data_IF_083325433342
#
_entry.id   IF_083325433342
#
_cell.length_a   1.000
_cell.length_b   1.000
_cell.length_c   1.000
_cell.angle_alpha   90.00
_cell.angle_beta   90.00
_cell.angle_gamma   90.00
#
_symmetry.space_group_name_H-M   'P 1'
#
loop_
_entity.id
_entity.type
_entity.pdbx_description
1 polymer ?
#
# COMPACT_ATOMS: atom_id res chain seq x y z
N UNK A 1 -5.08 -14.00 16.02
CA UNK A 1 -4.00 -15.02 15.27
C UNK A 1 -4.94 -16.00 14.62
N UNK A 2 -6.47 -16.40 14.24
CA UNK A 2 -7.01 -16.59 13.68
C UNK A 2 -7.02 -15.98 12.21
N UNK A 3 -7.38 -15.12 12.02
CA UNK A 3 -7.45 -14.05 10.38
C UNK A 3 -5.98 -13.79 10.11
N UNK A 4 -4.95 -13.49 10.87
CA UNK A 4 -3.35 -13.69 10.00
C UNK A 4 -3.23 -14.33 9.56
N UNK A 5 -3.34 -15.66 10.31
CA UNK A 5 -2.70 -17.13 9.87
C UNK A 5 -3.77 -17.71 8.61
N UNK A 6 -5.00 -17.85 8.46
CA UNK A 6 -5.89 -17.99 7.15
C UNK A 6 -5.47 -16.90 6.08
N UNK A 7 -4.96 -15.87 6.67
CA UNK A 7 -4.52 -14.92 5.28
C UNK A 7 -3.60 -15.07 4.69
N UNK A 8 -2.71 -15.60 5.51
CA UNK A 8 -0.82 -16.40 5.47
C UNK A 8 -0.83 -17.33 4.47
N UNK A 9 -2.12 -18.07 4.76
CA UNK A 9 -2.01 -19.12 4.37
C UNK A 9 -2.73 -19.10 2.85
N UNK A 10 -3.72 -18.36 2.95
CA UNK A 10 -4.21 -17.49 1.49
C UNK A 10 -3.08 -17.31 0.38
N UNK A 11 -2.62 -16.53 0.86
CA UNK A 11 -1.07 -15.89 0.37
C UNK A 11 -0.48 -17.59 -0.40
N UNK A 12 -0.06 -17.76 0.70
CA UNK A 12 0.94 -19.23 0.53
C UNK A 12 0.13 -20.31 -0.69
N UNK A 13 -1.24 -20.27 -0.55
CA UNK A 13 -1.75 -21.59 -1.20
C UNK A 13 -2.18 -20.76 -2.84
N UNK A 14 -2.24 -18.91 -2.97
CA UNK A 14 -1.94 -18.51 -4.33
C UNK A 14 -0.86 -18.38 -5.13
N UNK A 15 0.33 -18.96 -3.91
CA UNK A 15 1.61 -19.41 -4.54
C UNK A 15 1.76 -20.62 -5.30
N UNK A 16 0.89 -21.66 -4.97
CA UNK A 16 0.98 -22.95 -4.68
C UNK A 16 0.26 -23.05 -6.32
N UNK A 17 -1.07 -22.38 -5.41
CA UNK A 17 -1.66 -22.58 -7.32
C UNK A 17 -1.04 -22.38 -8.79
N UNK A 18 -0.30 -21.40 -8.37
CA UNK A 18 0.75 -20.41 -9.58
C UNK A 18 1.20 -21.36 -9.92
N UNK A 19 1.99 -21.96 -9.16
CA UNK A 19 2.90 -23.32 -9.23
C UNK A 19 2.04 -24.19 -10.17
N UNK A 20 1.34 -24.73 -9.67
CA UNK A 20 0.43 -26.07 -10.17
C UNK A 20 -0.27 -25.50 -11.56
N UNK A 21 -0.73 -24.55 -11.73
CA UNK A 21 -0.78 -23.74 -13.11
C UNK A 21 0.25 -23.55 -13.82
N UNK A 22 1.56 -23.36 -14.02
CA UNK A 22 2.55 -23.48 -14.58
C UNK A 22 2.91 -24.61 -14.87
N UNK A 23 2.64 -25.82 -13.86
CA UNK A 23 2.78 -27.08 -14.99
C UNK A 23 1.96 -27.64 -15.51
N UNK A 24 0.37 -27.37 -15.42
CA UNK A 24 -0.45 -27.39 -16.03
C UNK A 24 -0.07 -27.33 -17.61
N UNK A 25 -0.15 -25.80 -17.51
CA UNK A 25 -0.06 -25.17 -19.12
C UNK A 25 1.41 -25.31 -19.69
N UNK A 26 2.22 -26.31 -19.09
CA UNK A 26 3.40 -27.12 -19.37
C UNK A 26 4.20 -25.98 -19.29
N UNK A 27 4.50 -24.96 -18.66
CA UNK A 27 5.64 -24.20 -19.23
C UNK A 27 7.15 -24.30 -18.66
N UNK A 28 7.22 -25.43 -17.94
CA UNK A 28 8.18 -26.15 -17.47
C UNK A 28 8.61 -26.80 -18.65
N UNK A 29 7.67 -27.81 -19.49
CA UNK A 29 7.77 -28.41 -20.40
C UNK A 29 8.62 -27.75 -21.72
N UNK A 30 7.83 -26.55 -22.41
CA UNK A 30 7.99 -26.40 -23.14
C UNK A 30 9.26 -25.59 -22.88
N UNK A 31 9.70 -24.81 -21.53
CA UNK A 31 11.01 -24.50 -21.60
C UNK A 31 12.02 -25.38 -21.64
N UNK A 32 12.05 -26.27 -21.18
CA UNK A 32 12.95 -27.75 -21.42
C UNK A 32 12.87 -27.97 -23.11
N UNK A 33 12.06 -27.91 -23.71
CA UNK A 33 12.15 -28.18 -25.24
C UNK A 33 12.80 -27.26 -25.84
N UNK A 34 12.59 -26.00 -25.27
CA UNK A 34 13.74 -25.20 -25.64
C UNK A 34 15.27 -24.95 -25.12
N UNK A 35 15.29 -26.00 -24.93
CA UNK A 35 16.70 -26.37 -23.68
C UNK A 35 16.92 -24.89 -22.77
N UNK A 36 15.78 -24.29 -22.11
CA UNK A 36 16.03 -23.60 -21.32
C UNK A 36 15.42 -24.22 -19.84
N UNK A 37 16.89 -24.62 -19.01
CA UNK A 37 17.03 -25.70 -17.90
C UNK A 37 16.81 -24.94 -16.83
N UNK A 38 15.33 -24.62 -16.77
CA UNK A 38 15.11 -23.38 -15.76
C UNK A 38 14.49 -24.51 -14.09
N UNK A 39 14.76 -24.07 -13.27
CA UNK A 39 14.23 -25.02 -11.88
C UNK A 39 13.31 -24.14 -11.37
N UNK A 40 12.12 -24.30 -12.45
CA UNK A 40 10.40 -23.73 -11.72
C UNK A 40 10.27 -23.92 -10.54
N UNK A 41 10.70 -24.57 -9.54
CA UNK A 41 10.47 -24.60 -8.55
C UNK A 41 11.52 -23.71 -7.59
N UNK A 42 12.86 -23.59 -8.37
CA UNK A 42 13.71 -22.73 -8.11
C UNK A 42 12.96 -20.98 -8.07
N UNK A 43 12.44 -21.00 -8.60
CA UNK A 43 12.43 -19.81 -9.64
C UNK A 43 10.82 -18.83 -8.54
N UNK A 44 10.56 -20.10 -8.63
CA UNK A 44 9.49 -19.91 -7.44
C UNK A 44 9.36 -19.53 -5.81
N UNK A 45 10.60 -20.51 -5.87
CA UNK A 45 10.97 -20.18 -4.81
C UNK A 45 11.57 -18.92 -4.26
N UNK A 46 12.18 -18.33 -5.28
CA UNK A 46 13.46 -17.39 -5.21
C UNK A 46 12.17 -15.92 -5.39
N UNK A 47 11.85 -16.01 -6.57
CA UNK A 47 10.51 -14.97 -6.38
C UNK A 47 10.08 -14.80 -5.36
N UNK A 48 9.51 -15.77 -4.31
CA UNK A 48 8.49 -15.82 -3.25
C UNK A 48 8.96 -14.92 -2.08
N UNK A 49 10.45 -15.27 -1.96
CA UNK A 49 11.61 -14.78 -1.21
C UNK A 49 11.89 -13.62 -1.31
N UNK A 50 12.13 -12.93 -2.72
CA UNK A 50 12.30 -11.49 -3.10
C UNK A 50 11.18 -10.77 -2.99
N UNK A 51 10.08 -11.12 -3.58
CA UNK A 51 8.54 -10.79 -3.32
C UNK A 51 8.14 -10.23 -2.13
N UNK A 52 8.08 -11.38 -1.08
CA UNK A 52 7.33 -11.29 0.15
C UNK A 52 8.51 -10.79 1.28
N UNK A 53 9.81 -11.03 1.42
CA UNK A 53 10.51 -10.22 1.81
C UNK A 53 10.84 -8.95 1.86
N UNK A 54 11.19 -8.46 0.60
CA UNK A 54 10.97 -7.12 0.10
C UNK A 54 9.95 -6.59 1.54
N UNK A 55 8.66 -6.83 1.00
CA UNK A 55 7.64 -6.29 1.32
C UNK A 55 7.70 -6.48 3.03
N UNK A 56 7.91 -8.01 3.57
CA UNK A 56 8.05 -7.79 4.78
C UNK A 56 9.40 -7.04 5.57
N UNK A 57 10.21 -7.19 4.87
CA UNK A 57 12.03 -5.29 5.23
C UNK A 57 11.23 -4.70 5.16
N UNK A 58 10.56 -4.44 4.53
CA UNK A 58 10.03 -2.67 4.29
C UNK A 58 8.70 -2.54 5.85
N UNK A 59 8.25 -3.62 5.62
CA UNK A 59 7.21 -3.27 6.29
C UNK A 59 8.12 -3.49 8.62
N UNK A 60 8.77 -4.18 8.66
CA UNK A 60 9.38 -4.10 9.77
C UNK A 60 10.45 -2.97 9.93
N UNK A 61 10.93 -2.29 9.34
CA UNK A 61 11.72 -1.06 9.18
C UNK A 61 10.45 0.40 9.13
N UNK A 62 9.04 0.19 8.56
CA UNK A 62 8.27 1.51 8.32
C UNK A 62 7.99 2.18 9.01
N UNK A 63 8.39 1.86 10.67
CA UNK A 63 8.12 2.75 11.73
C UNK A 63 9.24 3.32 11.88
N UNK A 64 10.33 3.14 12.09
CA UNK A 64 11.79 3.59 12.02
C UNK A 64 11.76 4.01 10.83
N UNK A 65 11.79 4.04 9.76
CA UNK A 65 11.81 5.07 8.47
C UNK A 65 11.21 5.97 8.89
N UNK A 66 9.51 6.15 8.44
CA UNK A 66 8.83 6.91 9.24
C UNK A 66 9.33 8.51 9.68
N UNK A 67 9.52 7.38 11.13
CA UNK A 67 10.49 8.69 12.35
C UNK A 67 11.24 9.40 11.78
N UNK A 68 12.03 8.90 11.25
CA UNK A 68 13.68 9.29 10.61
C UNK A 68 13.40 10.24 9.37
N UNK A 69 12.75 10.03 8.46
CA UNK A 69 12.29 11.01 7.23
C UNK A 69 11.50 11.75 7.99
N UNK A 70 10.57 11.73 8.37
CA UNK A 70 9.94 12.99 8.78
C UNK A 70 10.03 13.83 9.76
N UNK A 71 11.56 13.52 10.97
CA UNK A 71 11.47 13.87 11.81
C UNK A 71 10.72 14.28 12.83
N UNK A 72 9.88 12.93 12.91
CA UNK A 72 8.70 12.96 14.01
C UNK A 72 9.08 12.82 15.31
N UNK A 73 8.26 13.62 16.21
CA UNK A 73 9.18 13.45 17.75
C UNK A 73 8.10 12.93 18.80
N UNK A 74 8.21 11.93 18.72
CA UNK A 74 7.40 10.70 19.77
C UNK A 74 7.53 11.55 21.14
N UNK A 75 5.84 11.70 21.58
CA UNK A 75 5.36 12.42 22.88
C UNK A 75 5.49 11.29 24.08
N UNK A 76 6.51 11.40 24.87
CA UNK A 76 6.84 10.65 26.08
C UNK A 76 6.28 10.98 27.12
N UNK A 77 5.72 12.34 27.20
CA UNK A 77 4.83 13.30 28.15
C UNK A 77 4.78 14.65 27.88
N UNK A 78 3.28 14.77 27.22
CA UNK A 78 2.76 15.38 27.10
C UNK A 78 3.33 17.31 27.99
N UNK A 79 3.91 18.16 26.97
CA UNK A 79 4.20 19.61 27.76
C UNK A 79 3.55 20.12 27.10
N UNK A 80 2.29 20.20 26.20
CA UNK A 80 1.12 21.39 25.95
C UNK A 80 0.03 20.48 25.97
N UNK A 81 -1.31 21.32 26.43
CA UNK A 81 -2.36 20.81 26.63
C UNK A 81 -2.96 20.34 24.65
N UNK A 82 -2.23 20.73 23.87
CA UNK A 82 -2.50 19.69 22.36
C UNK A 82 -2.17 18.82 22.25
N UNK A 83 -0.94 18.38 23.02
CA UNK A 83 -0.30 16.87 22.96
C UNK A 83 -0.74 16.02 23.80
N UNK A 84 -1.56 16.87 24.93
CA UNK A 84 -2.43 16.16 25.92
C UNK A 84 -3.79 15.58 25.52
N UNK A 85 -4.40 16.53 24.76
CA UNK A 85 -5.13 16.22 23.98
C UNK A 85 -4.80 14.96 22.91
N UNK A 86 -4.18 14.92 22.18
CA UNK A 86 -3.57 14.06 21.14
C UNK A 86 -3.34 12.75 21.52
N UNK A 87 -2.44 12.57 23.28
CA UNK A 87 -2.75 11.07 23.64
C UNK A 87 -3.50 10.78 23.86
N UNK A 88 -4.64 11.87 24.63
CA UNK A 88 -5.81 11.40 25.26
C UNK A 88 -6.93 10.44 24.56
N UNK A 89 -7.06 11.31 23.59
CA UNK A 89 -7.62 10.88 22.14
C UNK A 89 -7.52 9.55 21.38
N UNK A 90 -5.56 9.39 21.07
CA UNK A 90 -5.77 7.72 20.43
C UNK A 90 -5.52 6.85 21.27
N UNK A 91 -5.83 7.31 23.31
CA UNK A 91 -5.52 6.16 23.87
C UNK A 91 -7.28 5.45 23.87
N UNK A 92 -8.13 6.83 24.21
CA UNK A 92 -9.66 6.01 23.81
C UNK A 92 -9.66 5.34 22.47
N UNK A 93 -9.49 6.02 21.66
CA UNK A 93 -9.60 5.33 20.11
C UNK A 93 -9.08 4.08 20.03
N UNK A 94 -8.10 3.57 20.59
CA UNK A 94 -7.06 2.26 20.72
C UNK A 94 -7.89 1.67 21.47
N UNK A 95 -8.23 1.90 22.61
CA UNK A 95 -8.58 1.15 23.83
C UNK A 95 -10.10 0.69 23.21
N UNK A 96 -11.01 1.55 22.32
CA UNK A 96 -12.21 1.25 21.84
C UNK A 96 -11.99 0.42 20.63
N UNK A 97 -11.07 0.46 19.68
CA UNK A 97 -10.45 -0.41 18.54
C UNK A 97 -9.70 -1.91 19.10
N UNK A 98 -9.44 -2.01 20.33
CA UNK A 98 -8.94 -2.77 20.66
C UNK A 98 -7.68 -3.28 20.14
N UNK A 99 -6.65 -2.19 20.44
CA UNK A 99 -5.51 -2.36 19.84
C UNK A 99 -4.19 -1.51 21.07
N UNK A 100 -3.15 -2.50 20.92
CA UNK A 100 -2.18 -1.91 21.82
C UNK A 100 -2.27 -0.54 21.74
N UNK A 101 -1.62 0.37 22.47
CA UNK A 101 -1.25 2.08 22.44
C UNK A 101 -0.43 2.00 21.44
N UNK A 102 -0.92 3.20 20.30
CA UNK A 102 0.14 3.17 19.41
C UNK A 102 0.96 4.58 20.26
N UNK A 103 2.79 4.56 19.77
CA UNK A 103 3.14 5.61 19.85
C UNK A 103 2.46 6.98 19.38
N UNK A 104 2.35 8.30 19.64
CA UNK A 104 1.88 9.31 19.42
C UNK A 104 3.14 10.04 19.16
N UNK A 105 3.02 11.08 17.70
CA UNK A 105 4.27 12.05 17.52
C UNK A 105 3.43 12.81 16.05
N UNK A 106 4.37 14.09 16.84
CA UNK A 106 4.25 15.43 15.87
C UNK A 106 5.03 15.35 15.04
N UNK A 107 5.30 15.71 13.95
CA UNK A 107 6.21 16.32 12.98
C UNK A 107 5.89 17.74 12.16
N UNK A 108 7.19 17.79 11.86
CA UNK A 108 6.78 19.87 11.43
C UNK A 108 6.58 19.97 10.22
N UNK A 109 5.79 20.17 9.72
CA UNK A 109 5.18 20.08 8.19
C UNK A 109 4.02 21.20 7.74
N UNK A 110 4.06 21.81 7.01
CA UNK A 110 3.07 22.90 6.92
C UNK A 110 1.17 22.35 6.41
N UNK A 111 1.45 21.22 5.38
CA UNK A 111 0.39 20.71 5.15
C UNK A 111 -0.60 20.06 6.15
N UNK A 112 -1.75 19.74 5.89
CA UNK A 112 -2.55 19.51 6.99
C UNK A 112 -2.38 17.72 6.42
N UNK A 113 -1.80 16.98 7.39
CA UNK A 113 -1.32 15.64 7.09
C UNK A 113 -1.60 14.79 8.74
N UNK A 114 -1.85 13.53 8.62
CA UNK A 114 -1.35 12.53 9.52
C UNK A 114 -1.36 10.98 8.58
N UNK A 115 -0.40 10.07 9.97
CA UNK A 115 -0.11 8.68 9.39
C UNK A 115 -0.23 8.22 10.29
N UNK A 116 -0.80 6.50 10.40
CA UNK A 116 -0.10 5.50 10.97
C UNK A 116 0.50 4.70 10.01
N UNK A 117 1.54 3.86 11.14
CA UNK A 117 2.42 2.74 10.31
C UNK A 117 3.14 1.76 11.62
N UNK A 118 3.06 0.39 11.32
CA UNK A 118 3.45 -0.68 11.97
C UNK A 118 3.37 -1.97 11.76
N UNK A 119 4.07 -2.79 12.07
CA UNK A 119 4.51 -3.79 11.44
C UNK A 119 3.41 -5.02 12.53
N UNK A 120 3.00 -4.09 13.77
CA UNK A 120 1.91 -4.91 14.67
C UNK A 120 1.14 -4.07 15.28
N UNK A 121 -0.26 -4.32 15.11
CA UNK A 121 -1.24 -3.37 15.52
C UNK A 121 -1.10 -2.78 17.12
N UNK A 122 -0.95 -3.85 17.90
CA UNK A 122 0.27 -3.66 18.96
C UNK A 122 1.25 -2.57 19.61
N UNK A 123 1.73 -2.50 18.16
CA UNK A 123 3.33 -1.80 18.57
C UNK A 123 3.54 -0.79 16.89
N UNK A 124 2.47 0.34 16.91
CA UNK A 124 2.32 1.48 15.86
C UNK A 124 2.57 2.25 16.14
N UNK A 125 2.63 3.57 15.18
CA UNK A 125 2.81 4.97 15.23
C UNK A 125 1.75 5.46 14.77
N UNK A 126 0.92 6.55 15.40
CA UNK A 126 0.36 7.53 14.93
C UNK A 126 0.89 8.97 15.09
N UNK A 127 0.90 9.80 13.60
CA UNK A 127 1.57 10.98 13.80
C UNK A 127 0.80 11.95 12.82
N UNK A 128 0.88 13.24 13.46
CA UNK A 128 0.21 14.29 13.25
C UNK A 128 1.13 15.43 12.76
N UNK A 129 0.85 16.11 11.60
CA UNK A 129 1.84 17.15 11.02
C UNK A 129 1.40 18.55 12.16
N UNK A 130 2.41 19.68 12.11
CA UNK A 130 2.04 20.76 12.51
C UNK A 130 0.99 21.83 12.10
N UNK A 131 0.99 21.50 10.72
CA UNK A 131 0.31 22.09 9.81
C UNK A 131 -1.56 21.45 9.68
N UNK A 132 -1.61 20.17 10.17
CA UNK A 132 -3.00 19.82 10.86
C UNK A 132 -3.70 20.65 11.98
N UNK A 133 -2.39 20.52 13.05
CA UNK A 133 -2.81 20.72 14.49
C UNK A 133 -2.98 22.43 14.21
N UNK A 134 -2.60 22.93 13.19
CA UNK A 134 -2.72 24.03 13.05
C UNK A 134 -3.93 25.03 12.29
N UNK A 135 -4.65 24.10 11.90
CA UNK A 135 -5.80 24.39 10.60
C UNK A 135 -7.14 23.82 10.64
N UNK A 136 -7.04 22.24 11.76
CA UNK A 136 -8.24 21.50 11.95
C UNK A 136 -8.42 21.80 13.04
N UNK A 137 -9.78 21.64 13.29
CA UNK A 137 -10.34 22.03 14.81
C UNK A 137 -10.28 20.78 15.58
N UNK A 138 -10.78 20.68 16.57
CA UNK A 138 -10.31 19.16 17.52
C UNK A 138 -11.44 18.27 16.84
N UNK A 139 -12.92 18.59 16.62
CA UNK A 139 -13.60 17.46 16.02
C UNK A 139 -12.77 17.13 14.50
N UNK A 140 -12.19 17.61 13.59
CA UNK A 140 -12.34 17.47 12.91
C UNK A 140 -10.61 16.48 13.02
N UNK A 141 -9.67 16.73 13.37
CA UNK A 141 -8.46 16.61 14.23
C UNK A 141 -8.72 15.12 14.38
N UNK A 142 -9.73 14.55 15.79
CA UNK A 142 -10.00 13.79 16.41
C UNK A 142 -11.05 12.72 14.77
N UNK A 143 -11.35 12.91 14.10
CA UNK A 143 -11.50 12.11 13.40
C UNK A 143 -10.57 11.69 12.30
N UNK A 144 -10.12 12.74 11.95
CA UNK A 144 -8.87 12.02 11.51
C UNK A 144 -7.79 10.99 12.19
N UNK A 145 -7.67 11.57 13.57
CA UNK A 145 -6.24 10.31 14.24
C UNK A 145 -7.45 8.83 14.53
N UNK A 146 -9.07 9.05 14.42
CA UNK A 146 -10.04 7.86 13.91
C UNK A 146 -9.29 7.03 13.26
N UNK A 147 -9.28 7.71 11.89
CA UNK A 147 -9.54 6.75 10.37
C UNK A 147 -7.88 6.39 10.31
N UNK A 148 -6.75 6.98 11.29
CA UNK A 148 -5.70 6.24 11.06
C UNK A 148 -5.20 5.19 12.39
N UNK A 149 -6.28 5.25 12.96
CA UNK A 149 -6.21 4.12 14.66
C UNK A 149 -7.23 3.03 13.51
N UNK A 150 -8.04 3.26 12.76
CA UNK A 150 -8.90 2.56 12.45
C UNK A 150 -7.72 1.45 10.87
N UNK A 151 -6.92 2.07 10.56
CA UNK A 151 -5.85 1.73 9.48
C UNK A 151 -5.12 0.78 10.40
N UNK A 152 -4.90 0.85 11.43
CA UNK A 152 -3.92 0.36 12.78
C UNK A 152 -5.03 -1.19 13.07
N UNK A 153 -6.20 -0.82 13.19
CA UNK A 153 -6.79 -1.47 13.81
C UNK A 153 -7.36 -2.64 12.95
N UNK A 154 -7.71 -2.16 11.93
CA UNK A 154 -7.92 -3.01 10.36
C UNK A 154 -6.30 -4.05 9.95
N UNK A 155 -5.27 -3.72 10.62
CA UNK A 155 -4.28 -4.07 10.09
C UNK A 155 -3.53 -4.13 8.41
N UNK A 156 -3.74 -3.42 8.19
CA UNK A 156 -3.54 -2.56 6.91
C UNK A 156 -2.03 -2.67 6.18
N UNK A 157 -1.40 -2.15 6.86
CA UNK A 157 -0.02 -2.13 6.83
C UNK A 157 0.26 -3.74 6.33
N UNK A 158 0.14 -4.95 7.31
CA UNK A 158 0.35 -6.44 6.92
C UNK A 158 -0.52 -6.41 6.00
N UNK A 159 -1.73 -6.29 5.87
CA UNK A 159 -2.23 -6.86 4.65
C UNK A 159 -1.88 -6.33 3.44
N UNK A 160 -1.25 -5.02 3.49
CA UNK A 160 -1.13 -4.76 1.98
C UNK A 160 0.07 -5.48 1.81
N UNK A 161 1.32 -4.91 2.50
CA UNK A 161 2.56 -6.19 2.26
C UNK A 161 2.44 -7.59 1.97
N UNK A 162 1.54 -8.17 2.32
CA UNK A 162 1.05 -10.03 1.91
C UNK A 162 0.73 -9.61 0.59
N UNK A 163 -0.25 -8.42 0.19
CA UNK A 163 -0.74 -8.44 -1.29
C UNK A 163 0.15 -8.24 -2.17
N UNK A 164 1.29 -7.37 -1.59
CA UNK A 164 2.90 -6.67 -2.24
C UNK A 164 3.44 -7.80 -2.54
N UNK A 165 3.31 -8.68 -1.47
CA UNK A 165 4.39 -9.66 -1.36
C UNK A 165 3.94 -11.19 -2.42
N UNK A 166 2.65 -11.26 -2.57
CA UNK A 166 2.09 -11.64 -3.65
C UNK A 166 2.05 -11.38 -5.20
N UNK A 167 1.75 -10.21 -5.28
CA UNK A 167 2.29 -8.73 -7.11
C UNK A 167 3.50 -8.98 -7.16
N UNK A 168 4.82 -8.82 -6.31
CA UNK A 168 5.74 -8.82 -6.59
C UNK A 168 6.15 -10.36 -7.16
N UNK A 169 5.96 -11.25 -6.20
CA UNK A 169 6.36 -12.85 -6.30
C UNK A 169 5.74 -13.22 -8.39
N UNK A 170 4.62 -12.93 -8.56
CA UNK A 170 4.20 -12.91 -9.81
C UNK A 170 4.51 -11.56 -10.92
N UNK A 171 4.94 -10.88 -10.66
CA UNK A 171 5.53 -10.22 -11.48
C UNK A 171 7.34 -10.57 -11.47
N UNK A 172 8.04 -11.21 -10.58
CA UNK A 172 9.39 -11.61 -10.66
C UNK A 172 9.28 -12.84 -12.03
N UNK A 173 8.34 -13.91 -11.61
CA UNK A 173 7.56 -14.92 -12.62
C UNK A 173 7.50 -14.89 -13.91
N UNK A 174 6.41 -13.66 -13.56
CA UNK A 174 6.28 -13.53 -15.25
C UNK A 174 7.19 -12.47 -16.33
N UNK A 175 7.51 -11.89 -15.52
CA UNK A 175 8.87 -11.34 -16.32
C UNK A 175 10.05 -12.09 -16.57
N UNK A 176 10.31 -12.83 -15.62
CA UNK A 176 11.92 -14.10 -16.32
C UNK A 176 11.22 -15.26 -17.16
N UNK A 177 9.80 -15.48 -16.63
CA UNK A 177 9.56 -16.43 -18.01
C UNK A 177 9.34 -15.78 -19.09
N UNK A 178 8.72 -14.58 -19.23
CA UNK A 178 8.83 -13.90 -20.76
C UNK A 178 10.11 -13.53 -21.38
N UNK A 179 11.24 -13.34 -20.50
CA UNK A 179 12.36 -12.79 -20.96
C UNK A 179 13.07 -14.23 -21.38
N UNK A 180 12.65 -15.68 -20.64
CA UNK A 180 13.83 -16.31 -21.04
C UNK A 180 12.57 -16.97 -22.75
N UNK A 181 11.64 -16.99 -22.90
CA UNK A 181 10.79 -17.23 -23.84
C UNK A 181 11.20 -16.36 -25.31
N UNK A 182 11.39 -14.80 -24.83
CA UNK A 182 12.25 -14.26 -25.95
C UNK A 182 13.49 -14.29 -26.12
N UNK A 183 14.31 -14.77 -25.42
CA UNK A 183 15.40 -14.91 -25.78
C UNK A 183 15.88 -16.19 -26.56
N UNK A 184 15.09 -17.24 -25.80
CA UNK A 184 15.13 -18.71 -26.64
C UNK A 184 14.35 -18.86 -28.32
N UNK A 185 13.09 -18.47 -28.27
CA UNK A 185 12.29 -18.25 -29.51
C UNK A 185 12.63 -17.52 -30.75
N UNK A 186 13.31 -15.95 -29.97
CA UNK A 186 13.17 -14.38 -31.16
C UNK A 186 14.96 -14.67 -31.33
N UNK A 187 15.72 -14.71 -30.26
CA UNK A 187 17.10 -14.44 -30.48
C UNK A 187 18.13 -15.63 -30.98
N UNK A 188 17.47 -16.98 -30.78
CA UNK A 188 18.00 -18.27 -31.02
C UNK A 188 19.11 -18.72 -30.14
N UNK A 189 19.21 -18.04 -29.05
CA UNK A 189 20.12 -17.86 -28.39
C UNK A 189 20.65 -19.57 -27.16
N UNK A 190 21.79 -20.64 -28.19
CA UNK A 190 21.66 -21.62 -27.82
C UNK A 190 22.62 -22.01 -26.33
N UNK A 191 23.62 -21.03 -26.18
CA UNK A 191 24.13 -21.36 -24.71
C UNK A 191 23.80 -20.13 -24.34
N UNK A 192 23.01 -20.32 -22.29
CA UNK A 192 23.68 -19.39 -21.48
C UNK A 192 22.65 -18.28 -21.33
N UNK A 193 22.58 -17.21 -20.81
CA UNK A 193 21.37 -16.04 -21.19
C UNK A 193 22.15 -14.93 -21.88
N UNK A 194 21.10 -14.75 -23.06
CA UNK A 194 22.20 -13.75 -23.95
C UNK A 194 21.86 -12.24 -23.48
N UNK A 195 22.08 -11.25 -23.77
CA UNK A 195 21.54 -9.47 -23.29
C UNK A 195 20.47 -9.76 -23.61
N UNK A 196 19.83 -10.36 -24.43
CA UNK A 196 17.92 -10.09 -25.09
C UNK A 196 17.44 -10.71 -24.02
N UNK A 197 17.92 -11.62 -23.12
CA UNK A 197 17.20 -11.99 -21.85
C UNK A 197 16.76 -10.97 -20.72
N UNK A 198 18.20 -10.09 -20.63
CA UNK A 198 18.30 -9.19 -20.15
C UNK A 198 17.17 -8.33 -19.61
N UNK A 199 17.76 -7.82 -21.04
CA UNK A 199 16.60 -6.67 -21.14
C UNK A 199 15.19 -6.89 -21.77
N UNK A 200 14.81 -8.15 -22.07
CA UNK A 200 13.03 -8.94 -22.24
C UNK A 200 12.99 -8.60 -20.76
N UNK A 201 13.38 -9.48 -20.43
CA UNK A 201 12.82 -9.51 -18.70
C UNK A 201 12.41 -8.25 -17.82
N UNK A 202 13.56 -7.20 -17.86
CA UNK A 202 13.51 -5.76 -17.72
C UNK A 202 12.37 -5.36 -17.79
N UNK A 203 12.17 -5.40 -19.51
CA UNK A 203 10.62 -4.79 -19.93
C UNK A 203 9.53 -5.39 -19.35
N UNK A 204 9.67 -6.26 -19.35
CA UNK A 204 8.36 -7.26 -19.09
C UNK A 204 8.03 -6.95 -17.60
N UNK A 205 9.02 -7.09 -16.94
CA UNK A 205 9.00 -6.42 -15.30
C UNK A 205 8.40 -4.74 -15.09
N UNK A 206 8.60 -4.08 -15.88
CA UNK A 206 8.48 -3.08 -16.16
C UNK A 206 6.49 -2.53 -16.48
N UNK A 207 6.76 -3.39 -17.30
CA UNK A 207 5.42 -3.92 -17.63
C UNK A 207 4.54 -4.63 -16.63
N UNK A 208 4.56 -5.56 -16.60
CA UNK A 208 3.77 -6.13 -15.47
C UNK A 208 4.05 -5.81 -14.13
N UNK A 209 4.90 -4.68 -14.00
CA UNK A 209 4.98 -3.81 -12.54
C UNK A 209 4.07 -2.56 -12.34
N UNK A 210 3.72 -2.53 -13.67
CA UNK A 210 2.39 -1.13 -13.67
C UNK A 210 1.33 -1.68 -13.84
N UNK A 211 0.89 -2.72 -14.61
CA UNK A 211 -0.05 -3.63 -14.34
C UNK A 211 -0.61 -4.20 -12.65
N UNK A 212 0.83 -4.62 -12.39
CA UNK A 212 0.24 -5.03 -11.08
C UNK A 212 0.07 -4.06 -9.91
N UNK A 213 0.41 -2.59 -10.21
CA UNK A 213 0.50 -1.66 -9.30
C UNK A 213 -1.11 -1.02 -9.53
N UNK A 214 -2.01 -1.33 -10.63
CA UNK A 214 -2.99 -1.02 -10.47
C UNK A 214 -4.08 -1.54 -9.05
N UNK A 215 -3.62 -3.39 -9.09
CA UNK A 215 -4.39 -4.45 -8.28
C UNK A 215 -4.01 -3.99 -6.99
N UNK A 216 -2.66 -3.40 -6.71
CA UNK A 216 -2.06 -2.86 -5.21
C UNK A 216 -3.10 -1.61 -4.89
N UNK A 217 -3.15 -0.61 -6.23
CA UNK A 217 -4.09 0.54 -5.88
C UNK A 217 -5.68 0.25 -5.85
N UNK A 218 -6.41 -0.74 -6.39
CA UNK A 218 -7.24 -1.15 -6.03
C UNK A 218 -7.42 -1.41 -4.64
N UNK A 219 -6.78 -2.23 -4.00
CA UNK A 219 -6.57 -2.40 -2.79
C UNK A 219 -6.46 -1.40 -1.54
N UNK A 220 -5.49 -0.28 -2.06
CA UNK A 220 -5.11 0.25 -1.02
C UNK A 220 -6.70 1.43 -1.57
N UNK A 221 -7.41 2.09 -2.09
CA UNK A 221 -8.73 2.52 -2.00
C UNK A 221 -9.81 1.33 -1.56
N UNK A 222 -10.32 0.32 -1.39
CA UNK A 222 -11.24 -0.37 -0.81
C UNK A 222 -10.51 0.05 0.71
N UNK A 223 -9.63 -0.05 1.52
CA UNK A 223 -8.91 0.49 2.45
C UNK A 223 -9.48 1.73 2.96
N UNK A 224 -9.20 2.57 2.60
CA UNK A 224 -9.84 4.46 2.63
C UNK A 224 -11.20 4.46 3.07
N UNK A 225 -11.79 3.49 2.24
CA UNK A 225 -13.60 3.52 2.56
C UNK A 225 -13.79 2.59 4.17
N UNK A 226 -12.71 1.43 4.40
CA UNK A 226 -13.10 1.08 5.52
C UNK A 226 -12.69 1.87 6.62
N UNK A 227 -11.51 2.28 6.70
CA UNK A 227 -10.75 3.20 7.44
C UNK A 227 -11.92 4.51 7.89
N UNK A 228 -12.77 4.81 7.14
CA UNK A 228 -13.36 6.50 7.07
C UNK A 228 -14.93 5.70 7.15
N UNK A 229 -15.32 4.55 7.92
CA UNK A 229 -16.21 3.73 8.45
C UNK A 229 -15.76 3.71 9.74
N UNK A 230 -14.69 3.49 9.67
CA UNK A 230 -13.64 2.85 11.46
C UNK A 230 -13.97 4.20 11.66
N UNK A 231 -13.83 5.27 11.46
CA UNK A 231 -13.86 6.31 12.06
C UNK A 231 -14.19 7.72 11.95
N UNK A 232 -15.25 7.14 11.39
CA UNK A 232 -17.20 7.70 11.35
C UNK A 232 -17.79 6.38 12.69
N UNK A 233 -16.89 5.33 13.34
CA UNK A 233 -17.31 4.65 14.23
C UNK A 233 -17.10 4.67 15.68
N UNK A 234 -15.44 4.94 15.43
CA UNK A 234 -14.33 5.86 16.72
C UNK A 234 -14.80 6.89 16.92
N UNK A 235 -15.18 8.08 16.14
CA UNK A 235 -14.98 9.26 16.52
C UNK A 235 -16.50 10.03 15.97
N UNK A 236 -17.27 10.02 15.62
CA UNK A 236 -18.40 10.42 14.59
C UNK A 236 -18.28 10.39 13.14
N UNK A 237 -19.81 10.18 12.28
CA UNK A 237 -19.97 10.24 11.24
C UNK A 237 -19.75 12.23 10.52
N UNK A 238 -20.06 12.97 11.67
CA UNK A 238 -20.77 14.48 11.47
C UNK A 238 -19.02 14.71 11.31
N UNK A 239 -18.63 14.57 12.41
CA UNK A 239 -16.85 14.82 12.42
C UNK A 239 -15.84 14.11 11.05
N UNK A 240 -16.08 12.98 11.09
CA UNK A 240 -15.33 12.71 10.01
C UNK A 240 -16.02 13.17 8.17
N UNK A 241 -17.22 13.51 8.46
CA UNK A 241 -17.50 14.07 6.92
C UNK A 241 -16.58 15.53 7.12
N UNK A 242 -16.84 16.46 7.87
CA UNK A 242 -16.58 17.49 8.27
C UNK A 242 -14.85 17.95 7.97
N UNK A 243 -13.96 16.46 8.77
CA UNK A 243 -12.62 16.50 8.05
C UNK A 243 -12.12 16.01 6.91
N UNK A 244 -13.21 15.59 6.01
CA UNK A 244 -12.83 15.31 4.48
C UNK A 244 -13.17 16.86 3.54
N UNK A 245 -14.18 17.51 4.57
CA UNK A 245 -14.61 18.98 3.76
C UNK A 245 -13.44 19.46 3.99
N UNK A 246 -13.20 19.77 4.93
CA UNK A 246 -12.07 20.29 5.69
C UNK A 246 -10.68 20.35 4.75
N UNK A 247 -10.51 19.01 4.39
CA UNK A 247 -9.42 18.68 3.43
C UNK A 247 -9.52 18.73 2.08
N UNK A 248 -10.89 18.77 1.60
CA UNK A 248 -10.80 19.39 0.38
C UNK A 248 -10.88 20.59 -0.11
N UNK A 249 -11.10 21.28 1.26
CA UNK A 249 -11.13 22.76 0.86
C UNK A 249 -9.81 23.53 1.13
N UNK A 250 -8.85 22.38 1.49
CA UNK A 250 -7.18 22.52 1.63
C UNK A 250 -7.01 22.02 0.48
N UNK A 251 -6.83 21.42 -0.17
CA UNK A 251 -6.10 20.52 -1.55
C UNK A 251 -5.10 21.62 -2.37
N UNK A 252 -4.23 21.26 -2.59
CA UNK A 252 -3.58 22.83 -3.59
C UNK A 252 -4.81 22.18 -4.78
N UNK A 253 -4.85 23.54 -5.71
CA UNK A 253 -5.32 23.28 -7.03
C UNK A 253 -4.46 22.11 -7.74
N UNK A 254 -5.15 21.38 -8.02
CA UNK A 254 -4.07 20.42 -9.00
C UNK A 254 -3.82 20.47 -10.14
N UNK A 255 -2.57 21.66 -10.34
CA UNK A 255 -1.96 21.90 -11.57
C UNK A 255 -1.43 20.47 -12.01
N UNK A 256 -2.10 20.02 -12.62
CA UNK A 256 -1.13 19.29 -14.01
C UNK A 256 -0.13 19.76 -14.33
N UNK A 257 1.21 18.78 -13.95
CA UNK A 257 2.19 19.25 -15.24
C UNK A 257 1.86 19.25 -16.41
N UNK A 258 1.76 19.88 -17.65
CA UNK A 258 1.61 19.62 -18.81
C UNK A 258 2.37 18.70 -19.42
N UNK A 259 3.36 18.04 -19.18
CA UNK A 259 3.83 16.56 -19.68
C UNK A 259 2.45 15.18 -19.55
N UNK A 260 1.91 15.09 -18.41
CA UNK A 260 0.91 14.34 -18.60
C UNK A 260 -0.43 14.59 -19.31
N UNK A 261 -0.69 15.87 -19.94
CA UNK A 261 -1.63 15.86 -21.01
C UNK A 261 -1.46 15.59 -22.78
N UNK A 262 -0.13 15.43 -22.31
CA UNK A 262 0.58 15.14 -24.08
C UNK A 262 0.07 13.70 -24.02
N UNK A 263 0.05 12.80 -23.02
CA UNK A 263 -0.61 11.54 -22.97
C UNK A 263 -2.13 10.95 -23.02
N UNK A 264 -2.74 12.21 -23.14
CA UNK A 264 -4.34 12.17 -23.67
C UNK A 264 -4.98 12.07 -21.67
N UNK A 265 -3.94 11.83 -21.37
CA UNK A 265 -4.61 12.19 -19.63
C UNK A 265 -5.27 13.49 -19.13
N UNK A 266 -5.31 14.09 -20.17
CA UNK A 266 -6.63 15.30 -19.92
C UNK A 266 -8.06 15.40 -19.88
N UNK A 267 -8.64 14.01 -19.72
CA UNK A 267 -9.96 14.27 -19.62
C UNK A 267 -10.46 14.91 -18.17
N UNK A 268 -11.29 16.13 -18.46
CA UNK A 268 -12.01 16.74 -17.25
C UNK A 268 -12.76 15.67 -16.22
N UNK A 269 -12.56 15.94 -14.83
CA UNK A 269 -12.94 15.24 -13.93
C UNK A 269 -12.77 13.57 -14.03
N UNK A 270 -11.49 12.97 -14.07
CA UNK A 270 -11.18 11.88 -12.91
C UNK A 270 -12.05 11.08 -13.14
N UNK A 271 -12.09 10.02 -14.49
CA UNK A 271 -13.20 8.73 -14.66
C UNK A 271 -12.81 7.85 -15.52
N UNK A 272 -11.71 7.82 -16.27
CA UNK A 272 -11.10 6.55 -16.94
C UNK A 272 -9.56 5.85 -16.33
N UNK A 273 -8.56 5.72 -17.27
CA UNK A 273 -7.46 5.35 -16.78
C UNK A 273 -7.06 6.09 -15.37
N UNK A 274 -6.77 7.44 -15.26
CA UNK A 274 -6.28 8.24 -14.46
C UNK A 274 -7.02 7.61 -12.86
N UNK A 275 -8.27 7.12 -12.88
CA UNK A 275 -8.74 6.34 -11.56
C UNK A 275 -8.32 5.39 -11.48
N UNK A 276 -7.60 4.46 -12.29
CA UNK A 276 -6.64 3.37 -11.80
C UNK A 276 -5.23 3.67 -11.26
N UNK A 277 -5.07 4.59 -11.40
CA UNK A 277 -3.26 5.41 -10.86
C UNK A 277 -3.63 6.09 -9.73
N UNK A 278 -4.49 5.85 -9.16
CA UNK A 278 -5.66 6.72 -8.16
C UNK A 278 -4.83 5.65 -6.68
N UNK A 279 -3.90 6.12 -6.10
CA UNK A 279 -3.98 5.23 -4.31
C UNK A 279 -4.84 5.69 -3.25
N UNK A 280 -5.45 6.92 -3.63
CA UNK A 280 -6.69 7.16 -2.70
C UNK A 280 -8.12 7.83 -3.22
N UNK A 281 -8.92 7.30 -3.01
CA UNK A 281 -10.15 7.76 -3.76
C UNK A 281 -10.64 8.80 -3.57
N UNK A 282 -11.65 9.59 -4.16
CA UNK A 282 -11.80 11.15 -4.63
C UNK A 282 -12.50 11.21 -3.10
N UNK A 283 -12.31 12.47 -2.54
CA UNK A 283 -12.72 12.66 -1.19
C UNK A 283 -14.41 12.84 -1.69
N UNK A 284 -14.68 13.12 -2.61
CA UNK A 284 -16.20 13.35 -2.89
C UNK A 284 -17.24 11.89 -2.83
N UNK A 285 -16.38 10.81 -3.04
CA UNK A 285 -16.81 9.09 -2.88
C UNK A 285 -16.89 9.08 -1.84
N UNK A 286 -16.18 9.42 -1.03
CA UNK A 286 -15.69 8.96 0.34
C UNK A 286 -16.67 9.79 1.45
N UNK A 287 -16.99 10.96 1.41
CA UNK A 287 -17.73 11.30 1.94
C UNK A 287 -19.35 10.85 1.37
N UNK A 288 -19.90 10.98 -0.04
CA UNK A 288 -20.85 10.53 -0.08
C UNK A 288 -20.75 9.03 0.76
N UNK A 289 -20.12 7.90 0.46
CA UNK A 289 -19.93 6.78 1.18
C UNK A 289 -20.34 7.35 2.79
N UNK A 290 -19.96 7.74 3.50
CA UNK A 290 -20.36 8.52 4.82
C UNK A 290 -21.54 8.89 5.02
N UNK A 291 -22.69 9.51 3.50
CA UNK A 291 -23.54 10.13 4.09
C UNK A 291 -24.97 8.71 3.59
N UNK A 292 -24.53 7.77 3.45
CA UNK A 292 -24.92 6.64 3.51
C UNK A 292 -25.33 5.90 4.71
#
# INVERSE_FOLDING_TARGET
MKRIVLFIATNLAIVLVLGIVMNLLGVGQMLDEQQVNIDIAGLLVFASLFGFGGAFISLAISKWTAKRMTGAQVIESPRTDAEAWLVQVVTRQAEMAGIGMPEVAIYDASDINAFATGMRRNNALVAVSTGLLRSMNRDEAEAVLAHEVSHVANGDMVTLALVQGVVNTFVIVASRVVGHLVDRLVFKTERGHGPAFILTSIVAQIIFGILASIIVFWFSRQREFRADAGGAALASRSKMIAALEKLKRNAPEAHLPDQMAAFGISGSRGQGLKRLFMTHPPLDERIKALQK
#
